data_IF_131383955212
#
_entry.id   IF_131383955212
#
_cell.length_a   1.000
_cell.length_b   1.000
_cell.length_c   1.000
_cell.angle_alpha   90.00
_cell.angle_beta   90.00
_cell.angle_gamma   90.00
#
_symmetry.space_group_name_H-M   'P 1'
#
loop_
_entity.id
_entity.type
_entity.pdbx_description
1 polymer ?
#
# COMPACT_ATOMS: atom_id res chain seq x y z
N UNK A 1 -3.91 43.99 9.77
CA UNK A 1 -5.18 42.75 10.20
C UNK A 1 -6.35 41.95 9.68
N UNK A 2 -6.88 43.00 8.66
CA UNK A 2 -7.39 42.37 7.56
C UNK A 2 -6.98 41.43 6.79
N UNK A 3 -5.83 41.90 5.84
CA UNK A 3 -5.28 40.90 4.63
C UNK A 3 -4.84 39.71 5.34
N UNK A 4 -4.41 39.71 6.99
CA UNK A 4 -4.01 37.86 7.31
C UNK A 4 -5.46 36.95 7.65
N UNK A 5 -6.45 37.62 7.81
CA UNK A 5 -7.53 37.23 8.22
C UNK A 5 -7.98 36.64 6.78
N UNK A 6 -8.34 37.41 5.73
CA UNK A 6 -8.45 36.97 3.74
C UNK A 6 -7.58 35.75 3.63
N UNK A 7 -6.27 35.96 4.08
CA UNK A 7 -5.60 34.59 3.25
C UNK A 7 -6.34 33.48 4.20
N UNK A 8 -5.99 33.48 5.55
CA UNK A 8 -6.76 32.49 6.13
C UNK A 8 -7.90 31.80 5.77
N UNK A 9 -8.88 32.73 5.26
CA UNK A 9 -10.21 32.40 4.45
C UNK A 9 -9.86 31.92 3.33
N UNK A 10 -9.28 31.94 2.46
CA UNK A 10 -9.04 31.39 1.40
C UNK A 10 -8.38 30.20 1.16
N UNK A 11 -7.41 29.96 2.55
CA UNK A 11 -7.00 28.31 2.61
C UNK A 11 -7.88 27.71 3.07
N UNK A 12 -8.66 28.30 4.25
CA UNK A 12 -9.77 27.41 4.64
C UNK A 12 -10.31 26.72 3.67
N UNK A 13 -11.26 27.71 2.52
CA UNK A 13 -11.79 27.57 1.56
C UNK A 13 -11.61 26.40 0.17
N UNK A 14 -9.98 26.43 0.39
CA UNK A 14 -9.51 25.70 -0.73
C UNK A 14 -9.27 24.10 0.47
N UNK A 15 -9.52 23.92 1.55
CA UNK A 15 -9.18 23.14 2.40
C UNK A 15 -11.07 21.92 1.88
N UNK A 16 -11.78 23.01 2.10
CA UNK A 16 -13.44 22.49 2.18
C UNK A 16 -13.85 22.29 0.69
N UNK A 17 -12.89 22.82 -0.25
CA UNK A 17 -13.37 22.26 -1.75
C UNK A 17 -12.41 20.97 -2.17
N UNK A 18 -11.63 20.85 -1.49
CA UNK A 18 -10.82 19.26 -1.43
C UNK A 18 -11.38 18.26 -0.87
N UNK A 19 -11.82 18.54 0.36
CA UNK A 19 -12.84 17.79 1.05
C UNK A 19 -14.52 17.21 0.73
N UNK A 20 -14.42 17.76 -0.73
CA UNK A 20 -16.32 17.95 -1.22
C UNK A 20 -16.84 19.23 -1.08
N UNK A 21 -17.02 19.70 -0.09
CA UNK A 21 -17.39 20.61 0.62
C UNK A 21 -17.49 22.45 -0.35
N UNK A 22 -18.02 22.17 -1.73
CA UNK A 22 -18.36 23.36 -2.75
C UNK A 22 -18.92 24.11 -1.96
N UNK A 23 -19.97 24.28 -1.27
CA UNK A 23 -20.87 25.18 -0.85
C UNK A 23 -20.11 25.68 0.86
N UNK A 24 -19.26 25.19 1.36
CA UNK A 24 -18.78 25.75 2.42
C UNK A 24 -17.23 26.49 2.36
N UNK A 25 -16.71 26.32 0.94
CA UNK A 25 -15.81 27.08 0.41
C UNK A 25 -16.54 28.19 -0.25
N UNK A 26 -17.28 28.38 -1.12
CA UNK A 26 -18.01 29.34 -1.51
C UNK A 26 -18.44 30.47 -0.35
N UNK A 27 -18.72 29.80 0.66
CA UNK A 27 -19.17 31.09 1.68
C UNK A 27 -17.72 31.55 2.60
N UNK A 28 -16.92 31.10 2.54
CA UNK A 28 -15.79 31.58 2.92
C UNK A 28 -15.13 32.85 2.53
N UNK A 29 -15.31 32.16 1.27
CA UNK A 29 -14.67 33.31 -0.39
C UNK A 29 -15.48 34.30 -0.43
N UNK A 30 -16.35 34.38 -0.06
CA UNK A 30 -17.99 35.74 0.03
C UNK A 30 -17.13 36.66 1.14
N UNK A 31 -17.22 35.62 2.57
CA UNK A 31 -16.66 36.24 3.48
C UNK A 31 -15.18 37.00 3.47
N UNK A 32 -14.05 36.59 2.74
CA UNK A 32 -12.93 37.04 2.41
C UNK A 32 -13.40 38.22 1.61
N UNK A 33 -13.96 37.88 0.34
CA UNK A 33 -14.46 39.66 -0.24
C UNK A 33 -15.10 40.69 0.46
N UNK A 34 -15.78 40.36 1.51
CA UNK A 34 -16.36 40.94 2.49
C UNK A 34 -15.40 41.92 3.17
N UNK A 35 -14.32 41.36 3.88
CA UNK A 35 -13.15 41.94 4.73
C UNK A 35 -12.13 42.55 3.07
N UNK A 36 -11.86 42.10 2.13
CA UNK A 36 -11.55 42.72 1.66
C UNK A 36 -11.37 42.75 -0.17
N UNK A 37 -12.33 43.75 -0.73
CA UNK A 37 -12.86 43.51 -1.96
C UNK A 37 -11.98 43.71 -3.02
N UNK A 38 -10.57 43.77 -2.80
CA UNK A 38 -9.62 43.91 -3.81
C UNK A 38 -8.71 42.62 -4.00
N UNK A 39 -9.39 41.66 -3.39
CA UNK A 39 -8.23 40.60 -3.60
C UNK A 39 -8.65 39.73 -4.77
N UNK A 40 -7.72 39.60 -5.56
CA UNK A 40 -8.23 38.99 -7.24
C UNK A 40 -8.06 37.34 -6.83
N UNK A 41 -7.15 36.93 -5.93
CA UNK A 41 -7.27 35.96 -5.60
C UNK A 41 -8.88 35.00 -5.51
N UNK A 42 -8.95 35.67 -4.73
CA UNK A 42 -10.75 35.59 -3.46
C UNK A 42 -11.63 35.26 -5.09
N UNK A 43 -11.58 36.20 -5.78
CA UNK A 43 -12.75 36.65 -6.64
C UNK A 43 -12.54 35.09 -8.10
N UNK A 44 -10.87 35.37 -8.30
CA UNK A 44 -10.82 34.09 -9.23
C UNK A 44 -11.40 32.65 -8.94
N UNK A 45 -10.92 32.83 -7.76
CA UNK A 45 -11.40 31.44 -7.12
C UNK A 45 -13.28 31.05 -6.79
N UNK A 46 -13.85 31.93 -6.39
CA UNK A 46 -15.12 32.25 -6.46
C UNK A 46 -15.83 32.34 -7.83
N UNK A 47 -15.46 32.29 -9.16
CA UNK A 47 -15.59 32.65 -10.34
C UNK A 47 -15.58 30.87 -10.93
N UNK A 48 -14.32 30.33 -10.64
CA UNK A 48 -13.96 28.70 -10.48
C UNK A 48 -15.55 28.51 -9.85
N UNK A 49 -15.44 28.24 -8.59
CA UNK A 49 -16.23 27.93 -7.20
C UNK A 49 -17.38 27.90 -8.36
N UNK A 50 -18.16 29.22 -9.02
CA UNK A 50 -19.09 29.13 -9.28
C UNK A 50 -19.56 28.69 -10.98
N UNK A 51 -18.25 28.25 -11.31
CA UNK A 51 -18.72 27.53 -12.49
C UNK A 51 -19.20 25.94 -12.06
N UNK A 52 -20.21 25.59 -13.38
CA UNK A 52 -20.67 24.08 -13.10
C UNK A 52 -19.78 23.10 -13.49
N UNK A 53 -19.55 22.29 -12.88
CA UNK A 53 -18.56 21.05 -13.01
C UNK A 53 -18.53 21.02 -14.50
N UNK A 54 -18.07 21.36 -15.46
CA UNK A 54 -17.43 21.12 -16.67
C UNK A 54 -17.05 19.45 -16.98
N UNK A 55 -18.61 18.85 -17.59
CA UNK A 55 -18.11 17.91 -17.35
C UNK A 55 -17.30 17.74 -19.09
N UNK A 56 -16.36 17.87 -18.89
CA UNK A 56 -15.31 17.49 -20.22
C UNK A 56 -14.59 16.75 -19.59
N UNK A 57 -13.58 15.94 -19.41
CA UNK A 57 -12.43 15.11 -19.17
C UNK A 57 -11.70 15.69 -20.18
N UNK A 58 -10.40 16.09 -19.51
CA UNK A 58 -9.34 16.66 -20.11
C UNK A 58 -8.80 15.57 -20.54
N UNK A 59 -9.04 15.01 -22.12
CA UNK A 59 -8.69 14.19 -22.74
C UNK A 59 -6.61 14.24 -22.32
N UNK A 60 -6.52 13.26 -22.13
CA UNK A 60 -4.72 13.74 -21.67
C UNK A 60 -4.41 12.21 -23.01
N UNK A 61 -4.23 13.40 -24.06
CA UNK A 61 -4.06 12.62 -25.06
C UNK A 61 -2.17 12.23 -25.12
N UNK A 62 -2.26 11.06 -24.94
CA UNK A 62 -0.93 10.49 -24.85
C UNK A 62 0.16 11.23 -26.03
N UNK A 63 1.36 11.33 -26.21
CA UNK A 63 1.80 12.26 -27.30
C UNK A 63 2.24 10.89 -28.20
N UNK A 64 2.01 9.81 -27.58
CA UNK A 64 3.04 8.81 -28.60
C UNK A 64 1.75 8.02 -29.14
N UNK A 65 0.86 8.26 -29.15
CA UNK A 65 0.18 7.30 -29.93
C UNK A 65 -0.60 8.47 -31.54
N UNK A 66 0.30 7.55 -32.48
CA UNK A 66 0.21 7.87 -33.96
C UNK A 66 -0.85 7.31 -33.89
N UNK A 67 -2.08 7.59 -34.50
CA UNK A 67 -3.20 7.12 -35.26
C UNK A 67 -2.91 7.05 -36.52
N UNK A 68 -2.68 6.37 -37.29
CA UNK A 68 -2.41 6.13 -39.10
C UNK A 68 -3.99 6.12 -39.31
N UNK A 69 -4.63 6.49 -40.22
CA UNK A 69 -5.88 6.47 -40.71
C UNK A 69 -5.85 5.44 -41.94
N UNK A 70 -5.93 4.45 -41.52
CA UNK A 70 -6.01 3.27 -43.43
C UNK A 70 -6.45 1.96 -43.06
N UNK A 71 -7.16 1.26 -42.93
CA UNK A 71 -7.35 -0.07 -43.14
C UNK A 71 -7.45 -0.91 -41.93
N UNK A 72 -9.03 -1.23 -41.78
CA UNK A 72 -9.40 -2.48 -41.13
C UNK A 72 -9.06 -3.30 -42.29
N UNK A 73 -8.78 -5.10 -41.69
CA UNK A 73 -9.26 -5.65 -41.93
C UNK A 73 -10.12 -6.61 -41.01
N UNK A 74 -11.60 -7.51 -41.43
CA UNK A 74 -12.41 -8.22 -40.32
C UNK A 74 -11.88 -9.64 -40.34
N UNK A 75 -12.66 -10.49 -39.27
CA UNK A 75 -11.64 -11.47 -38.54
C UNK A 75 -11.33 -12.65 -39.34
N UNK A 76 -10.15 -13.08 -39.04
CA UNK A 76 -9.89 -14.47 -40.02
C UNK A 76 -10.10 -15.62 -39.03
N UNK A 77 -10.57 -16.17 -39.27
CA UNK A 77 -11.37 -17.72 -39.50
C UNK A 77 -10.15 -18.88 -38.45
N UNK A 78 -10.63 -19.37 -37.73
CA UNK A 78 -10.21 -20.02 -36.88
C UNK A 78 -9.96 -21.79 -37.04
N UNK A 79 -9.10 -21.71 -38.18
CA UNK A 79 -8.10 -22.86 -38.68
C UNK A 79 -6.50 -22.76 -39.43
N UNK A 80 -5.56 -22.48 -39.00
CA UNK A 80 -4.18 -22.81 -39.53
C UNK A 80 -3.08 -22.64 -38.27
N UNK A 81 -3.07 -23.55 -37.08
CA UNK A 81 -1.96 -23.40 -36.71
C UNK A 81 -0.87 -24.95 -36.30
N UNK A 82 -0.73 -24.79 -37.71
CA UNK A 82 0.07 -26.07 -38.29
C UNK A 82 1.28 -25.86 -39.48
N UNK A 83 1.23 -24.58 -39.81
CA UNK A 83 2.63 -24.72 -40.47
C UNK A 83 3.40 -23.60 -40.65
N UNK A 84 4.41 -23.36 -41.18
CA UNK A 84 5.03 -21.28 -41.43
C UNK A 84 5.64 -20.74 -40.52
N UNK A 85 6.24 -21.28 -39.58
CA UNK A 85 7.57 -20.67 -38.83
C UNK A 85 8.71 -21.08 -38.43
N UNK A 86 9.14 -21.78 -39.44
CA UNK A 86 10.71 -22.46 -39.73
C UNK A 86 11.21 -20.94 -40.20
N UNK A 87 11.81 -20.15 -39.27
CA UNK A 87 12.84 -19.01 -39.69
C UNK A 87 13.91 -19.40 -39.05
N UNK A 88 14.86 -20.01 -39.72
CA UNK A 88 16.20 -20.32 -38.93
C UNK A 88 16.92 -19.06 -38.22
N UNK A 89 17.02 -19.02 -37.45
CA UNK A 89 17.59 -18.09 -36.40
C UNK A 89 19.22 -18.81 -36.58
N UNK A 90 19.53 -17.58 -37.54
CA UNK A 90 21.54 -17.66 -37.42
C UNK A 90 21.70 -17.02 -36.08
N UNK A 91 22.93 -18.19 -35.49
CA UNK A 91 23.54 -17.71 -34.20
C UNK A 91 24.28 -17.09 -34.67
N UNK A 92 23.92 -15.44 -33.91
CA UNK A 92 24.34 -14.12 -33.54
C UNK A 92 23.82 -13.48 -32.57
N UNK A 93 23.94 -14.11 -31.67
CA UNK A 93 23.65 -13.43 -30.11
C UNK A 93 24.40 -13.55 -29.70
N UNK A 94 25.50 -12.37 -29.62
CA UNK A 94 26.91 -12.59 -28.71
C UNK A 94 25.72 -12.17 -27.33
N UNK A 95 25.87 -12.54 -26.15
CA UNK A 95 25.42 -12.48 -24.80
C UNK A 95 25.77 -10.93 -23.99
N UNK A 96 25.01 -10.41 -23.82
CA UNK A 96 25.10 -9.37 -23.14
C UNK A 96 25.52 -9.27 -21.89
N UNK A 97 26.00 -10.95 -21.44
CA UNK A 97 26.72 -11.27 -20.28
C UNK A 97 28.22 -11.39 -20.91
N UNK A 98 28.91 -11.48 -21.47
CA UNK A 98 29.74 -11.24 -22.39
C UNK A 98 30.76 -10.43 -21.42
N UNK A 99 31.97 -10.89 -20.69
CA UNK A 99 32.65 -9.68 -19.98
C UNK A 99 33.30 -8.40 -20.83
N UNK A 100 33.39 -7.91 -21.81
CA UNK A 100 34.23 -7.32 -22.22
C UNK A 100 32.61 -6.14 -23.08
N UNK A 101 31.74 -6.43 -21.95
CA UNK A 101 30.93 -4.83 -21.79
C UNK A 101 30.45 -4.40 -20.65
N UNK A 102 31.13 -4.79 -19.65
CA UNK A 102 30.94 -4.03 -18.45
C UNK A 102 32.46 -3.56 -17.96
N UNK A 103 32.39 -1.98 -17.73
CA UNK A 103 33.46 -1.39 -17.28
C UNK A 103 33.48 -1.44 -15.39
N UNK A 104 34.56 -2.83 -14.89
CA UNK A 104 34.14 -3.70 -14.02
C UNK A 104 34.16 -2.81 -12.88
N UNK A 105 33.17 -2.89 -12.10
CA UNK A 105 33.49 -2.99 -10.45
C UNK A 105 35.02 -3.54 -9.73
N UNK A 106 36.11 -3.09 -9.83
CA UNK A 106 36.82 -4.39 -9.14
C UNK A 106 36.90 -4.49 -7.61
N UNK A 107 35.90 -5.71 -7.56
CA UNK A 107 35.91 -6.29 -6.00
C UNK A 107 37.40 -6.48 -5.72
N UNK A 108 38.15 -5.83 -4.73
CA UNK A 108 39.35 -6.71 -4.37
C UNK A 108 39.28 -7.53 -3.91
N UNK A 109 40.06 -8.60 -4.25
CA UNK A 109 40.13 -10.02 -3.74
C UNK A 109 40.46 -10.01 -2.33
N UNK A 110 39.52 -10.56 -1.58
CA UNK A 110 39.91 -10.69 -0.34
C UNK A 110 40.56 -12.52 -0.60
N UNK A 111 41.65 -12.63 0.09
CA UNK A 111 42.50 -13.96 0.28
C UNK A 111 41.74 -14.32 1.42
N UNK A 112 41.46 -15.93 1.55
CA UNK A 112 40.92 -16.68 1.75
C UNK A 112 41.58 -16.73 3.02
N UNK A 113 41.91 -16.48 4.45
CA UNK A 113 42.83 -16.77 5.60
C UNK A 113 42.04 -18.17 5.93
N UNK A 114 43.20 -19.37 5.95
CA UNK A 114 42.88 -20.91 5.97
C UNK A 114 42.20 -20.61 7.08
N UNK A 115 40.72 -20.57 6.78
CA UNK A 115 39.54 -20.98 8.27
C UNK A 115 38.93 -22.49 7.01
N UNK A 116 39.14 -23.60 7.87
CA UNK A 116 38.56 -24.86 7.17
C UNK A 116 36.41 -24.44 6.82
N UNK A 117 36.11 -25.13 6.04
CA UNK A 117 34.69 -25.17 5.50
C UNK A 117 34.01 -26.12 6.49
N UNK A 118 34.56 -26.66 7.44
CA UNK A 118 34.14 -27.44 8.76
C UNK A 118 33.97 -26.73 10.05
N UNK A 119 34.20 -25.49 9.71
CA UNK A 119 33.98 -24.63 11.23
C UNK A 119 32.86 -23.46 10.92
N UNK A 120 32.19 -23.80 10.16
CA UNK A 120 31.38 -23.05 9.99
C UNK A 120 29.30 -23.45 10.39
N UNK A 121 29.77 -25.01 10.94
CA UNK A 121 28.82 -25.74 11.20
C UNK A 121 28.87 -25.62 12.32
N UNK A 122 29.90 -25.52 13.01
CA UNK A 122 30.30 -26.06 14.21
C UNK A 122 30.17 -24.33 15.55
N UNK A 123 29.53 -23.23 14.65
CA UNK A 123 29.00 -22.55 15.04
C UNK A 123 28.13 -22.69 15.48
N UNK A 124 27.58 -23.02 16.76
CA UNK A 124 26.27 -22.77 17.18
C UNK A 124 26.36 -20.70 17.20
N UNK A 125 25.08 -20.55 17.11
CA UNK A 125 24.65 -18.89 16.65
C UNK A 125 25.28 -18.83 18.44
N UNK A 126 26.19 -18.20 18.58
CA UNK A 126 26.68 -17.65 19.23
C UNK A 126 25.53 -16.10 19.45
N UNK A 127 24.58 -16.26 20.21
CA UNK A 127 24.20 -15.44 20.61
C UNK A 127 24.40 -13.81 19.95
N UNK A 128 24.46 -13.68 19.31
CA UNK A 128 24.81 -11.64 18.93
C UNK A 128 24.08 -10.90 19.66
N UNK A 129 24.51 -11.05 21.51
CA UNK A 129 23.89 -10.28 22.48
C UNK A 129 24.91 -9.46 22.00
N UNK A 130 25.09 -8.19 21.01
CA UNK A 130 25.42 -6.96 20.46
C UNK A 130 24.40 -6.13 20.69
N UNK A 131 23.93 -6.48 22.31
CA UNK A 131 22.97 -4.90 22.65
C UNK A 131 24.12 -4.01 23.38
N UNK A 132 24.60 -3.53 22.21
CA UNK A 132 24.96 -2.02 22.61
C UNK A 132 24.01 -1.19 23.26
N UNK A 133 24.31 -0.69 24.15
CA UNK A 133 23.25 0.34 24.70
C UNK A 133 22.76 1.05 23.53
N UNK A 134 21.29 0.78 23.40
CA UNK A 134 20.41 1.62 22.39
C UNK A 134 20.62 3.19 23.19
N UNK A 135 21.00 4.06 21.88
CA UNK A 135 21.17 5.50 21.85
C UNK A 135 19.98 6.18 23.13
N UNK A 136 20.14 7.17 23.96
CA UNK A 136 20.03 7.54 24.86
C UNK A 136 18.33 8.49 24.35
N UNK A 137 18.25 8.06 22.79
CA UNK A 137 17.55 9.34 21.96
C UNK A 137 16.77 7.48 21.43
N UNK A 138 17.19 6.60 21.04
CA UNK A 138 16.37 5.47 20.99
C UNK A 138 15.42 5.03 21.81
N UNK A 139 16.15 4.96 23.23
CA UNK A 139 15.38 4.92 24.23
C UNK A 139 13.92 5.53 24.53
N UNK A 140 14.54 6.91 24.62
CA UNK A 140 13.09 8.24 24.76
C UNK A 140 11.80 7.77 23.66
N UNK A 141 12.66 7.67 22.31
CA UNK A 141 11.50 7.61 21.43
C UNK A 141 10.87 5.92 21.51
N UNK A 142 11.34 5.01 21.80
CA UNK A 142 10.62 3.71 22.40
C UNK A 142 9.70 4.01 23.45
N UNK A 143 9.96 4.60 24.64
CA UNK A 143 9.07 5.38 25.88
C UNK A 143 8.10 6.00 24.81
N UNK A 144 8.22 6.91 23.95
CA UNK A 144 7.45 7.80 22.95
C UNK A 144 6.12 7.13 22.57
N UNK A 145 6.66 6.17 22.02
CA UNK A 145 5.78 5.09 21.09
C UNK A 145 4.99 3.62 21.78
N UNK A 146 6.02 3.19 23.08
CA UNK A 146 4.79 2.51 24.15
C UNK A 146 4.05 3.55 24.46
N UNK A 147 4.09 4.41 25.03
CA UNK A 147 3.38 5.48 25.93
C UNK A 147 2.19 5.87 24.97
N UNK A 148 2.11 6.00 23.46
CA UNK A 148 1.37 6.57 22.67
C UNK A 148 0.13 4.97 22.28
N UNK A 149 1.03 3.58 22.67
CA UNK A 149 0.64 2.47 22.07
C UNK A 149 -0.49 2.31 23.70
N UNK A 150 -0.13 2.42 24.31
CA UNK A 150 -1.04 2.48 25.61
C UNK A 150 -2.13 3.31 25.66
N UNK A 151 -1.79 4.43 25.13
CA UNK A 151 -3.22 5.61 24.72
C UNK A 151 -4.20 4.74 23.95
N UNK A 152 -3.58 4.28 22.72
CA UNK A 152 -4.42 3.62 21.79
C UNK A 152 -4.86 2.81 21.99
N UNK A 153 -4.35 1.78 22.90
CA UNK A 153 -5.43 0.62 23.60
C UNK A 153 -6.33 1.25 24.72
N UNK A 154 -5.68 2.25 25.11
CA UNK A 154 -7.13 2.72 25.99
C UNK A 154 -8.56 3.31 25.22
N UNK A 155 -8.03 3.52 23.90
CA UNK A 155 -9.30 3.85 22.84
C UNK A 155 -10.11 2.45 22.01
N UNK A 156 -9.58 1.82 22.37
CA UNK A 156 -9.93 0.73 21.88
C UNK A 156 -9.02 0.33 20.56
N UNK A 157 -8.32 1.19 19.90
CA UNK A 157 -7.81 1.53 18.32
C UNK A 157 -6.19 0.41 18.63
N UNK A 158 -6.50 -1.36 18.49
CA UNK A 158 -5.97 -1.85 18.16
C UNK A 158 -4.98 -2.33 17.89
N UNK A 159 -5.29 -1.73 15.95
CA UNK A 159 -4.97 -1.50 14.97
C UNK A 159 -3.99 -0.62 14.95
N UNK A 160 -4.01 0.73 15.75
CA UNK A 160 -3.08 1.69 15.70
C UNK A 160 -2.06 1.40 16.91
N UNK A 161 -2.50 0.77 17.84
CA UNK A 161 -1.35 0.87 18.84
C UNK A 161 -0.57 -0.58 18.42
N UNK A 162 -0.78 -1.59 17.43
CA UNK A 162 -0.22 -2.67 17.17
C UNK A 162 0.99 -2.04 16.36
N UNK A 163 0.98 -0.76 14.82
CA UNK A 163 1.95 -0.14 14.78
C UNK A 163 2.72 0.47 15.21
N UNK A 164 2.69 0.99 15.89
CA UNK A 164 3.33 1.65 17.42
C UNK A 164 4.69 0.97 18.08
N UNK A 165 3.58 -0.23 18.55
CA UNK A 165 4.63 -1.57 18.62
C UNK A 165 5.50 -2.04 17.93
N UNK A 166 4.95 -2.51 16.68
CA UNK A 166 6.06 -2.92 15.51
C UNK A 166 7.27 -1.88 15.59
N UNK A 167 6.85 -1.05 15.38
CA UNK A 167 8.01 0.59 15.66
C UNK A 167 9.01 0.19 16.41
N UNK A 168 8.18 0.09 17.71
CA UNK A 168 8.93 0.40 19.50
C UNK A 168 9.74 -0.93 18.88
N UNK A 169 9.60 -2.25 18.30
CA UNK A 169 10.33 -3.42 18.52
C UNK A 169 11.53 -3.42 17.23
N UNK A 170 11.47 -2.75 16.24
CA UNK A 170 12.23 -2.56 15.10
C UNK A 170 13.57 -1.77 15.97
N UNK A 171 13.49 -0.37 16.62
CA UNK A 171 14.06 -0.19 17.46
C UNK A 171 14.33 -0.52 18.79
N UNK A 172 13.94 -1.49 19.54
CA UNK A 172 14.40 -2.16 20.64
C UNK A 172 14.20 -4.02 21.08
N UNK A 173 14.71 -4.47 20.09
CA UNK A 173 14.28 -6.26 19.49
C UNK A 173 14.52 -6.85 20.96
N UNK A 174 15.48 -6.39 22.18
CA UNK A 174 15.64 -7.08 23.48
C UNK A 174 14.44 -6.34 24.59
N UNK A 175 13.14 -5.53 24.02
CA UNK A 175 12.66 -4.81 25.19
C UNK A 175 11.15 -6.36 25.47
N UNK A 176 11.41 -6.90 26.93
CA UNK A 176 10.45 -7.95 27.03
C UNK A 176 8.83 -7.21 27.31
N UNK A 177 8.74 -6.01 27.50
CA UNK A 177 7.83 -5.13 27.59
C UNK A 177 6.72 -4.94 26.78
N UNK A 178 7.76 -4.67 25.16
CA UNK A 178 6.75 -4.23 23.75
C UNK A 178 6.69 -5.85 23.65
N UNK A 179 6.80 -7.07 23.72
CA UNK A 179 6.67 -8.18 22.69
C UNK A 179 5.80 -8.46 23.43
N UNK A 180 5.57 -8.69 25.20
CA UNK A 180 4.69 -8.64 25.86
C UNK A 180 2.68 -8.09 25.20
N UNK A 181 3.29 -6.61 24.83
CA UNK A 181 2.44 -5.96 24.51
C UNK A 181 1.77 -6.02 23.06
N UNK A 182 3.14 -6.09 22.26
CA UNK A 182 2.57 -7.10 20.87
C UNK A 182 1.48 -8.52 20.71
N UNK A 183 2.03 -9.25 21.70
CA UNK A 183 1.60 -10.47 21.92
C UNK A 183 -0.20 -10.39 22.24
N UNK A 184 -0.35 -9.68 23.36
CA UNK A 184 -1.44 -9.45 24.21
C UNK A 184 -2.34 -8.93 22.85
N UNK A 185 -2.09 -7.64 22.02
CA UNK A 185 -2.78 -7.04 21.30
C UNK A 185 -2.87 -8.08 19.91
N UNK A 186 -1.57 -8.49 19.03
CA UNK A 186 -2.12 -9.52 18.65
C UNK A 186 -3.73 -10.45 19.03
N UNK A 187 -3.28 -11.14 19.92
CA UNK A 187 -4.28 -12.44 19.83
C UNK A 187 -5.32 -11.33 20.36
N UNK A 188 -5.98 -10.22 20.77
CA UNK A 188 -6.85 -9.42 20.96
C UNK A 188 -7.93 -9.09 19.63
N UNK A 189 -6.38 -8.65 18.65
CA UNK A 189 -6.93 -8.42 17.15
C UNK A 189 -7.50 -9.29 16.80
N UNK A 190 -6.97 -10.55 16.90
CA UNK A 190 -7.19 -11.53 16.24
C UNK A 190 -8.23 -12.43 16.50
N UNK A 191 -9.01 -12.11 17.79
CA UNK A 191 -10.18 -12.90 18.42
C UNK A 191 -11.35 -11.75 17.73
N UNK A 192 -11.20 -10.56 17.84
CA UNK A 192 -12.16 -9.27 17.00
C UNK A 192 -12.28 -9.49 16.12
N UNK A 193 -11.51 -9.99 14.57
CA UNK A 193 -11.17 -10.37 13.34
C UNK A 193 -11.84 -11.69 13.44
N UNK A 194 -11.46 -12.51 14.26
CA UNK A 194 -12.52 -14.23 13.67
C UNK A 194 -13.77 -13.85 14.09
N UNK A 195 -14.24 -13.02 15.35
CA UNK A 195 -15.50 -12.30 15.51
C UNK A 195 -16.35 -12.03 14.35
N UNK A 196 -15.46 -11.34 13.86
CA UNK A 196 -16.21 -10.62 12.63
C UNK A 196 -16.12 -11.01 10.92
N UNK A 197 -15.18 -12.23 11.33
CA UNK A 197 -15.66 -13.30 9.85
C UNK A 197 -16.57 -14.09 9.97
N UNK A 198 -16.90 -14.76 11.33
CA UNK A 198 -18.11 -15.64 12.33
C UNK A 198 -17.37 -17.17 11.74
N UNK A 199 -18.42 -17.98 11.18
CA UNK A 199 -17.73 -19.27 11.35
C UNK A 199 -16.59 -19.50 10.24
N UNK A 200 -15.38 -19.63 10.51
CA UNK A 200 -14.32 -19.88 9.95
C UNK A 200 -14.34 -21.38 8.69
N UNK A 201 -15.35 -22.43 9.10
CA UNK A 201 -15.44 -23.09 8.15
C UNK A 201 -16.36 -22.81 7.24
N UNK A 202 -16.79 -21.26 6.95
CA UNK A 202 -17.92 -21.16 5.97
C UNK A 202 -16.81 -20.33 4.53
N UNK A 203 -17.19 -20.67 3.43
CA UNK A 203 -16.96 -20.47 2.13
C UNK A 203 -17.35 -19.10 1.48
N UNK A 204 -16.38 -17.92 2.04
CA UNK A 204 -16.62 -16.89 1.31
C UNK A 204 -17.31 -16.62 -0.38
N UNK A 205 -17.62 -16.00 -0.84
CA UNK A 205 -17.84 -15.74 -2.04
C UNK A 205 -18.05 -14.35 -2.65
N UNK A 206 -17.07 -13.97 -3.55
CA UNK A 206 -17.11 -12.66 -4.34
C UNK A 206 -18.45 -12.18 -4.92
N UNK A 207 -18.94 -10.80 -4.30
CA UNK A 207 -20.12 -10.38 -4.72
C UNK A 207 -20.10 -9.66 -6.24
N UNK A 208 -18.50 -8.75 -6.47
CA UNK A 208 -18.35 -7.64 -7.10
C UNK A 208 -18.10 -8.36 -8.81
N UNK A 209 -18.53 -8.17 -9.36
CA UNK A 209 -18.33 -8.29 -11.29
C UNK A 209 -16.72 -7.68 -11.36
N UNK A 210 -15.97 -8.68 -12.15
CA UNK A 210 -14.41 -8.42 -12.38
C UNK A 210 -14.24 -7.07 -13.03
N UNK A 211 -14.93 -6.31 -13.28
CA UNK A 211 -14.58 -4.92 -13.68
C UNK A 211 -14.81 -4.14 -12.76
N UNK A 212 -15.53 -4.84 -11.50
CA UNK A 212 -15.72 -3.57 -10.60
C UNK A 212 -14.50 -4.00 -9.64
N UNK A 213 -14.10 -4.80 -9.59
CA UNK A 213 -12.67 -4.93 -8.52
C UNK A 213 -11.68 -4.30 -9.34
N UNK A 214 -11.26 -4.12 -10.29
CA UNK A 214 -10.27 -3.36 -10.78
C UNK A 214 -10.22 -2.00 -10.56
N UNK A 215 -11.29 -1.26 -9.74
CA UNK A 215 -11.72 0.50 -9.80
C UNK A 215 -11.32 -0.02 -7.77
N UNK A 216 -11.01 -1.26 -7.00
CA UNK A 216 -11.05 -0.86 -5.56
C UNK A 216 -9.09 -0.86 -5.31
N UNK A 217 -8.94 0.37 -4.68
CA UNK A 217 -7.40 0.41 -4.25
C UNK A 217 -6.72 -0.54 -3.33
N UNK A 218 -6.91 -2.04 -4.09
CA UNK A 218 -7.01 -3.06 -3.21
C UNK A 218 -4.47 -3.30 -2.92
N UNK A 219 -4.70 -3.24 -2.59
CA UNK A 219 -3.06 -3.60 -2.10
C UNK A 219 -2.80 -5.42 -2.68
N UNK A 220 -1.79 -5.27 -3.61
CA UNK A 220 -1.35 -6.77 -3.98
C UNK A 220 -1.61 -8.12 -3.35
N UNK A 221 -1.50 -7.87 -1.79
CA UNK A 221 -1.55 -8.50 -0.64
C UNK A 221 -3.67 -9.26 -0.49
N UNK A 222 -4.00 -8.28 -1.01
CA UNK A 222 -5.16 -8.49 -0.82
C UNK A 222 -6.00 -8.76 -2.09
N UNK A 223 -5.64 -8.34 -3.31
CA UNK A 223 -5.82 -9.00 -4.42
C UNK A 223 -5.64 -10.71 -4.69
N UNK A 224 -4.57 -10.89 -4.08
CA UNK A 224 -3.85 -12.29 -3.75
C UNK A 224 -4.41 -13.30 -2.98
N UNK A 225 -5.22 -12.40 -1.80
CA UNK A 225 -5.98 -13.51 -1.20
C UNK A 225 -7.71 -13.58 -2.31
N UNK A 226 -8.15 -12.21 -2.66
CA UNK A 226 -9.13 -12.22 -3.09
C UNK A 226 -9.27 -13.26 -4.81
N UNK A 227 -7.96 -13.38 -5.08
CA UNK A 227 -7.88 -14.39 -6.27
C UNK A 227 -8.27 -15.89 -5.84
N UNK A 228 -8.46 -16.37 -4.69
CA UNK A 228 -7.86 -17.54 -4.10
C UNK A 228 -9.57 -17.78 -3.59
N UNK A 229 -10.59 -16.84 -3.36
CA UNK A 229 -12.30 -16.57 -3.20
C UNK A 229 -12.59 -17.18 -4.40
N UNK A 230 -12.60 -18.06 -4.72
CA UNK A 230 -13.56 -18.43 -5.80
C UNK A 230 -14.97 -19.38 -5.67
N UNK A 231 -15.32 -19.22 -4.20
CA UNK A 231 -16.19 -20.14 -3.51
C UNK A 231 -16.40 -21.39 -3.04
N UNK A 232 -14.77 -22.05 -3.67
CA UNK A 232 -15.08 -23.73 -2.61
C UNK A 232 -14.61 -23.67 -1.22
N UNK A 233 -12.97 -22.39 -1.48
CA UNK A 233 -12.35 -22.72 -0.24
C UNK A 233 -12.91 -22.07 0.85
N UNK A 234 -12.81 -22.53 1.90
CA UNK A 234 -13.09 -22.51 3.12
C UNK A 234 -12.46 -20.63 4.15
N UNK A 235 -12.35 -20.19 5.20
CA UNK A 235 -11.78 -19.36 5.73
C UNK A 235 -10.19 -19.88 6.35
N UNK A 236 -10.68 -21.06 6.25
CA UNK A 236 -9.47 -21.98 7.64
C UNK A 236 -8.54 -22.25 6.25
N UNK A 237 -9.16 -22.92 4.87
CA UNK A 237 -8.09 -22.73 3.90
C UNK A 237 -7.10 -21.89 3.12
N UNK A 238 -7.99 -20.82 3.04
CA UNK A 238 -7.25 -19.36 2.68
C UNK A 238 -6.10 -19.11 3.52
N UNK A 239 -6.80 -18.99 4.99
CA UNK A 239 -5.51 -19.09 5.96
C UNK A 239 -3.89 -19.79 5.70
N UNK A 240 -4.41 -21.06 5.36
CA UNK A 240 -3.58 -22.08 5.02
C UNK A 240 -2.76 -21.63 3.29
N UNK A 241 -3.84 -21.05 2.55
CA UNK A 241 -3.24 -21.03 1.33
C UNK A 241 -2.45 -19.61 1.30
N UNK A 242 -3.01 -18.68 2.03
CA UNK A 242 -2.36 -17.33 2.25
C UNK A 242 -0.07 -17.05 2.08
N UNK A 243 -0.22 -17.73 2.48
CA UNK A 243 1.44 -18.14 3.03
C UNK A 243 1.57 -16.69 3.60
N UNK A 244 0.97 -15.95 4.38
CA UNK A 244 0.87 -14.81 5.25
C UNK A 244 0.62 -14.88 6.62
N UNK A 245 0.92 -14.00 7.40
CA UNK A 245 0.49 -14.17 9.07
C UNK A 245 -1.09 -14.23 8.96
N UNK A 246 -1.27 -15.52 9.89
CA UNK A 246 -3.08 -15.57 10.27
C UNK A 246 -4.15 -14.05 10.24
N UNK A 247 -2.85 -13.12 11.25
CA UNK A 247 -3.80 -11.65 11.31
C UNK A 247 -3.94 -11.02 10.02
N UNK A 248 -2.39 -11.03 9.62
CA UNK A 248 -2.85 -10.38 8.02
C UNK A 248 -3.77 -10.76 7.04
N UNK A 249 -4.19 -12.49 7.38
CA UNK A 249 -5.25 -12.96 6.01
C UNK A 249 -6.39 -13.08 6.96
N UNK A 250 -6.44 -12.74 8.26
CA UNK A 250 -7.51 -11.77 9.03
C UNK A 250 -8.37 -10.52 8.89
N UNK A 251 -7.43 -9.59 8.43
CA UNK A 251 -7.44 -8.08 8.76
C UNK A 251 -7.94 -7.87 6.73
N UNK A 252 -7.31 -8.48 6.23
CA UNK A 252 -7.59 -9.00 4.40
C UNK A 252 -9.03 -9.04 4.26
N UNK A 253 -9.05 -9.98 5.03
CA UNK A 253 -10.46 -10.86 4.97
C UNK A 253 -11.87 -10.19 5.44
N UNK A 254 -11.12 -9.38 6.97
CA UNK A 254 -12.42 -8.42 7.20
C UNK A 254 -12.66 -7.09 6.49
N UNK A 255 -11.71 -6.26 5.97
CA UNK A 255 -11.62 -5.46 5.04
C UNK A 255 -12.73 -5.77 3.89
N UNK A 256 -12.48 -6.92 3.22
CA UNK A 256 -13.04 -7.05 1.87
C UNK A 256 -14.66 -7.66 2.47
N UNK A 257 -14.90 -8.02 3.51
CA UNK A 257 -16.24 -8.38 3.94
C UNK A 257 -16.93 -7.09 4.22
N UNK A 258 -16.10 -6.27 5.08
CA UNK A 258 -16.65 -4.89 5.62
C UNK A 258 -16.70 -3.55 3.90
N UNK A 259 -16.00 -4.03 3.27
CA UNK A 259 -16.50 -3.35 2.00
C UNK A 259 -17.33 -3.92 0.80
N UNK A 260 -17.70 -4.93 1.27
CA UNK A 260 -18.63 -5.63 0.46
C UNK A 260 -18.27 -6.45 -0.64
N UNK A 261 -17.25 -6.83 -0.83
CA UNK A 261 -16.74 -7.67 -1.87
C UNK A 261 -16.66 -8.68 -2.00
N UNK A 262 -16.95 -9.10 -0.31
CA UNK A 262 -17.36 -10.78 -0.47
C UNK A 262 -18.37 -10.86 0.78
N UNK A 263 -18.94 -11.89 0.60
CA UNK A 263 -19.71 -12.38 1.48
C UNK A 263 -19.69 -13.72 1.90
N UNK A 264 -20.45 -14.13 3.54
CA UNK A 264 -19.67 -15.20 4.07
C UNK A 264 -21.06 -15.41 3.32
#
# INVERSE_FOLDING_TARGET
MSAERTEQLIEAALWLRLSGDAEGARRLLEQALKLDPGNERARQQLLEANQPPSASPRRITNPFIRVDPAGSPAPATLEDWGAEASRKLTPDASSAWDSAANPGVHLSSVSPAKRDALDLIAAEPAGTDDAGPLSSGARAEVETLLRGAEDLLGLDDHSGAMDLLLKARELAPNEPQVQALIERSEHTLMTMLESKLGDLGRVPKVRLQDDEIIWLNLDHRAGFVLAQIDGTVSYEDLFALSGMSRLDTARILAQLLEEGVIAS
#
